data_IF_525355792167
#
_entry.id   IF_525355792167
#
_cell.length_a   1.000
_cell.length_b   1.000
_cell.length_c   1.000
_cell.angle_alpha   90.00
_cell.angle_beta   90.00
_cell.angle_gamma   90.00
#
_symmetry.space_group_name_H-M   'P 1'
#
loop_
_entity.id
_entity.type
_entity.pdbx_description
1 polymer ?
#
# COMPACT_ATOMS: atom_id res chain seq x y z
N UNK A 1 4.45 7.53 33.84
CA UNK A 1 3.02 6.87 33.33
C UNK A 1 2.52 7.12 32.22
N UNK A 2 2.89 8.21 31.08
CA UNK A 2 2.93 7.95 29.77
C UNK A 2 3.03 6.71 28.98
N UNK A 3 4.33 6.67 29.10
CA UNK A 3 4.87 5.05 28.45
C UNK A 3 4.47 3.97 28.33
N UNK A 4 3.61 3.87 29.69
CA UNK A 4 2.90 1.93 30.15
C UNK A 4 1.77 2.33 28.89
N UNK A 5 1.21 3.32 28.53
CA UNK A 5 -0.47 3.08 27.48
C UNK A 5 0.22 2.78 26.38
N UNK A 6 1.50 3.71 26.10
CA UNK A 6 1.79 3.59 24.72
C UNK A 6 2.64 1.94 24.46
N UNK A 7 3.15 1.72 25.11
CA UNK A 7 3.28 0.45 25.38
C UNK A 7 2.43 -0.71 25.06
N UNK A 8 1.54 -0.85 25.78
CA UNK A 8 -0.06 -1.31 25.95
C UNK A 8 -0.46 -1.23 24.84
N UNK A 9 -0.96 -0.39 24.02
CA UNK A 9 -1.33 -0.01 22.74
C UNK A 9 -0.72 -0.90 21.50
N UNK A 10 0.66 -1.06 21.85
CA UNK A 10 1.68 -1.41 20.96
C UNK A 10 1.57 -2.78 21.14
N UNK A 11 1.91 -3.48 21.78
CA UNK A 11 1.59 -4.81 22.28
C UNK A 11 -0.18 -5.72 21.69
N UNK A 12 -1.12 -4.76 22.18
CA UNK A 12 -2.63 -5.05 21.49
C UNK A 12 -2.86 -4.85 20.04
N UNK A 13 -1.91 -4.24 19.72
CA UNK A 13 -1.70 -3.66 18.23
C UNK A 13 -1.21 -5.12 17.46
N UNK A 14 0.19 -5.19 17.99
CA UNK A 14 1.00 -6.49 17.43
C UNK A 14 -0.10 -7.94 17.63
N UNK A 15 -1.21 -7.77 18.96
CA UNK A 15 -2.01 -8.96 18.75
C UNK A 15 -3.06 -8.93 18.05
N UNK A 16 -3.37 -8.28 17.29
CA UNK A 16 -4.72 -7.89 16.43
C UNK A 16 -5.46 -7.32 17.23
N UNK A 17 -5.46 -6.90 18.53
CA UNK A 17 -6.76 -6.59 19.53
C UNK A 17 -6.57 -5.21 19.31
N UNK A 18 -7.66 -4.66 18.35
CA UNK A 18 -7.95 -3.56 17.93
C UNK A 18 -8.91 -2.68 18.62
N UNK A 19 -9.36 -3.47 19.57
CA UNK A 19 -10.41 -2.65 20.76
C UNK A 19 -10.00 -1.84 21.56
N UNK A 20 -8.83 -3.22 22.65
CA UNK A 20 -7.86 -2.95 23.69
C UNK A 20 -6.56 -1.98 23.44
N UNK A 21 -6.25 -2.10 21.94
CA UNK A 21 -5.24 -0.76 21.32
C UNK A 21 -6.10 0.47 21.30
N UNK A 22 -7.33 0.65 20.76
CA UNK A 22 -7.72 2.50 20.89
C UNK A 22 -7.94 3.10 21.67
N UNK A 23 -8.65 1.93 23.04
CA UNK A 23 -8.65 2.42 24.02
C UNK A 23 -6.86 2.70 24.98
N UNK A 24 -5.82 2.08 24.87
CA UNK A 24 -4.83 2.44 25.57
C UNK A 24 -4.29 3.80 24.46
N UNK A 25 -4.66 3.64 23.33
CA UNK A 25 -4.05 5.13 22.52
C UNK A 25 -4.85 6.42 23.04
N UNK A 26 -6.71 6.28 23.30
CA UNK A 26 -6.71 7.09 24.12
C UNK A 26 -6.73 7.89 25.00
N UNK A 27 -6.56 6.77 26.41
CA UNK A 27 -5.64 7.06 27.32
C UNK A 27 -4.21 7.53 27.62
N UNK A 28 -3.02 7.43 26.25
CA UNK A 28 -2.17 8.17 25.99
C UNK A 28 -2.74 9.55 25.50
N UNK A 29 -3.38 9.60 24.41
CA UNK A 29 -3.85 11.30 24.24
C UNK A 29 -4.48 11.89 25.39
N UNK A 30 -5.01 11.39 26.27
CA UNK A 30 -5.52 12.23 27.55
C UNK A 30 -4.63 12.71 27.96
N UNK A 31 -3.61 11.67 28.30
CA UNK A 31 -2.36 12.00 29.44
C UNK A 31 -1.26 12.96 28.51
N UNK A 32 -1.01 12.46 27.25
CA UNK A 32 -0.22 13.63 26.63
C UNK A 32 -0.57 15.36 26.34
N UNK A 33 -2.02 15.20 26.56
CA UNK A 33 -2.59 16.38 26.34
C UNK A 33 -2.73 17.65 27.74
N UNK A 34 -3.07 16.51 28.96
CA UNK A 34 -2.94 17.14 30.41
C UNK A 34 -1.15 17.39 30.55
N UNK A 35 -0.54 16.71 30.34
CA UNK A 35 1.05 16.96 30.38
C UNK A 35 1.44 18.27 29.08
N UNK A 36 0.79 18.91 28.12
CA UNK A 36 0.92 19.93 27.49
C UNK A 36 1.77 19.45 26.12
N UNK A 37 2.47 18.22 26.38
CA UNK A 37 3.61 17.83 25.25
C UNK A 37 3.06 17.69 24.16
N UNK A 38 3.03 18.50 23.05
CA UNK A 38 2.53 18.94 21.70
C UNK A 38 3.08 17.49 20.88
N UNK A 39 4.40 17.04 20.81
CA UNK A 39 4.94 16.30 19.75
C UNK A 39 4.64 14.74 20.41
N UNK A 40 4.08 14.71 21.77
CA UNK A 40 4.02 13.31 22.07
C UNK A 40 2.48 12.88 21.76
N UNK A 41 1.96 13.99 21.95
CA UNK A 41 0.20 14.51 21.86
C UNK A 41 0.14 14.04 19.89
N UNK A 42 0.56 15.02 19.23
CA UNK A 42 0.36 14.39 18.16
C UNK A 42 0.90 13.11 17.77
N UNK A 43 2.08 12.31 18.17
CA UNK A 43 2.66 10.50 17.90
C UNK A 43 1.36 10.07 18.66
N UNK A 44 0.45 10.18 19.55
CA UNK A 44 -0.60 9.43 20.17
C UNK A 44 -1.88 9.47 19.44
N UNK A 45 -2.19 10.67 18.99
CA UNK A 45 -2.94 11.05 18.20
C UNK A 45 -3.04 10.00 16.52
N UNK A 46 -1.85 10.45 16.31
CA UNK A 46 -1.17 9.50 15.11
C UNK A 46 -1.64 8.12 14.81
N UNK A 47 -1.17 7.81 16.25
CA UNK A 47 -1.31 5.96 16.06
C UNK A 47 -2.93 5.71 16.62
N UNK A 48 -3.21 6.72 17.33
CA UNK A 48 -5.15 6.45 17.68
C UNK A 48 -6.13 6.43 16.23
N UNK A 49 -5.32 7.31 15.23
CA UNK A 49 -5.87 7.53 13.57
C UNK A 49 -5.77 6.38 13.24
N UNK A 50 -4.52 5.45 13.04
CA UNK A 50 -3.82 4.48 12.53
C UNK A 50 -4.79 3.13 12.86
N UNK A 51 -4.82 3.35 13.90
CA UNK A 51 -6.00 1.85 15.03
C UNK A 51 -7.28 2.13 14.63
N UNK A 52 -7.79 3.01 14.91
CA UNK A 52 -9.22 3.71 14.21
C UNK A 52 -9.02 3.57 12.60
N UNK A 53 -8.61 3.93 11.91
CA UNK A 53 -8.88 3.56 10.08
C UNK A 53 -8.60 1.84 9.68
N UNK A 54 -7.45 0.95 10.59
CA UNK A 54 -7.73 -0.55 10.86
C UNK A 54 -9.31 -0.94 11.60
N UNK A 55 -9.89 -0.21 12.03
CA UNK A 55 -11.26 -0.59 12.75
C UNK A 55 -12.11 -0.02 11.71
N UNK A 56 -11.76 0.56 10.82
CA UNK A 56 -12.41 1.19 9.76
C UNK A 56 -13.42 2.17 10.41
N UNK A 57 -13.21 2.87 11.75
CA UNK A 57 -13.45 4.48 12.40
C UNK A 57 -12.96 5.39 11.30
N UNK A 58 -13.41 5.40 9.88
CA UNK A 58 -12.98 6.55 9.01
C UNK A 58 -12.45 7.75 9.92
N UNK A 59 -13.79 8.21 10.29
CA UNK A 59 -14.43 9.75 10.65
C UNK A 59 -13.55 10.29 11.87
N UNK A 60 -13.69 8.97 13.21
CA UNK A 60 -12.57 9.40 14.52
C UNK A 60 -11.28 9.39 13.37
N UNK A 61 -10.64 8.46 12.64
CA UNK A 61 -8.88 8.71 12.02
C UNK A 61 -9.10 9.95 11.53
N UNK A 62 -10.05 10.65 10.72
CA UNK A 62 -9.67 11.59 10.10
C UNK A 62 -9.74 12.75 11.04
N UNK A 63 -10.41 12.74 12.44
CA UNK A 63 -10.46 14.01 13.25
C UNK A 63 -9.17 14.20 14.10
N UNK A 64 -8.16 12.50 14.26
CA UNK A 64 -7.65 12.65 14.70
C UNK A 64 -6.12 13.04 13.55
N UNK A 65 -6.13 12.53 12.51
CA UNK A 65 -4.92 13.32 11.63
C UNK A 65 -5.14 14.64 11.55
N UNK A 66 -6.25 15.57 11.62
CA UNK A 66 -6.55 16.41 10.88
C UNK A 66 -5.92 17.07 12.47
N UNK A 67 -6.24 16.83 13.30
CA UNK A 67 -5.42 17.40 15.07
C UNK A 67 -4.16 17.56 14.94
N UNK A 68 -3.58 16.39 14.30
CA UNK A 68 -1.88 16.09 14.03
C UNK A 68 -1.54 17.26 13.08
N UNK A 69 -2.24 17.46 12.22
CA UNK A 69 -1.82 18.43 11.35
C UNK A 69 -1.84 19.63 11.68
N UNK A 70 -2.77 20.29 12.50
CA UNK A 70 -2.60 21.36 13.42
C UNK A 70 -1.47 21.57 14.43
N UNK A 71 -0.89 20.39 15.14
CA UNK A 71 0.15 20.70 15.70
C UNK A 71 1.15 20.58 15.04
N UNK A 72 1.64 19.92 14.14
CA UNK A 72 2.68 20.27 13.16
C UNK A 72 2.78 20.70 12.26
N UNK A 73 2.02 21.81 11.70
CA UNK A 73 1.87 22.84 11.12
C UNK A 73 2.40 24.43 11.98
N UNK A 74 2.06 23.88 13.13
CA UNK A 74 2.45 25.23 14.49
C UNK A 74 3.87 25.01 14.70
N UNK A 75 4.76 23.81 14.85
CA UNK A 75 5.41 23.01 14.91
C UNK A 75 6.22 23.45 13.21
N UNK A 76 5.99 23.56 12.42
CA UNK A 76 6.57 24.03 11.13
C UNK A 76 7.58 22.67 10.32
N UNK A 77 7.00 21.87 11.31
CA UNK A 77 7.86 20.21 11.01
C UNK A 77 6.99 19.48 9.18
N UNK A 78 7.80 20.00 8.70
CA UNK A 78 7.36 19.93 6.91
C UNK A 78 7.48 18.60 6.73
N UNK A 79 8.72 17.58 7.18
CA UNK A 79 8.41 15.90 7.00
C UNK A 79 7.08 15.44 7.94
N UNK A 80 6.96 15.50 9.07
CA UNK A 80 5.89 15.20 9.97
C UNK A 80 4.23 15.21 8.60
N UNK A 81 4.22 17.12 8.58
CA UNK A 81 3.29 16.98 7.28
C UNK A 81 2.87 16.61 6.63
N UNK A 82 3.78 16.39 5.10
CA UNK A 82 3.74 15.53 4.51
C UNK A 82 3.36 14.21 4.96
N UNK A 83 3.67 13.38 5.89
CA UNK A 83 3.65 11.92 6.18
C UNK A 83 2.20 11.92 6.91
N UNK A 84 1.83 13.18 7.26
CA UNK A 84 0.42 12.83 8.12
C UNK A 84 -1.08 13.40 6.44
N UNK A 85 -0.64 14.31 5.64
CA UNK A 85 -0.89 14.58 4.52
C UNK A 85 -1.44 12.87 3.62
N UNK A 86 -0.20 12.33 3.76
CA UNK A 86 -0.43 10.97 2.71
C UNK A 86 -1.49 10.21 3.88
N UNK A 87 -1.06 9.83 5.06
CA UNK A 87 -2.08 9.46 5.59
C UNK A 87 -3.22 9.78 5.66
N UNK A 88 -3.16 10.84 5.57
CA UNK A 88 -5.41 11.40 5.22
C UNK A 88 -5.55 10.96 4.15
N UNK A 89 -4.87 11.33 2.96
CA UNK A 89 -5.21 10.94 1.57
C UNK A 89 -5.40 9.26 1.65
N UNK A 90 -4.32 8.45 1.81
CA UNK A 90 -4.63 7.06 2.21
C UNK A 90 -6.12 6.36 2.64
N UNK A 91 -6.60 7.59 3.69
CA UNK A 91 -7.46 7.27 4.58
C UNK A 91 -8.84 7.59 3.85
N UNK A 92 -8.99 8.70 3.69
CA UNK A 92 -10.08 8.96 2.09
C UNK A 92 -10.25 8.20 1.16
N UNK A 93 -9.32 7.63 0.71
CA UNK A 93 -9.13 6.21 -0.23
C UNK A 93 -9.94 5.04 0.45
N UNK A 94 -9.31 4.54 1.07
CA UNK A 94 -10.50 3.65 2.14
C UNK A 94 -11.58 3.56 2.40
N UNK A 95 -12.23 5.00 2.75
CA UNK A 95 -13.45 5.30 2.74
C UNK A 95 -14.08 5.70 1.78
N UNK A 96 -13.45 5.19 0.59
CA UNK A 96 -14.53 5.33 -0.27
C UNK A 96 -14.78 6.62 -1.02
N UNK A 97 -13.68 7.67 -0.43
CA UNK A 97 -13.86 9.25 -0.56
C UNK A 97 -12.81 10.08 -1.52
N UNK A 98 -12.41 9.22 -2.78
CA UNK A 98 -10.70 9.20 -3.51
C UNK A 98 -11.49 10.68 -3.93
N UNK A 99 -11.68 11.58 -4.49
CA UNK A 99 -11.86 12.89 -4.93
C UNK A 99 -11.71 13.88 -3.50
N UNK A 100 -11.67 13.36 -1.84
CA UNK A 100 -11.10 14.16 -0.99
C UNK A 100 -10.00 13.97 -0.89
N UNK A 101 -9.94 12.76 -1.55
CA UNK A 101 -7.91 12.23 -1.12
C UNK A 101 -6.74 12.77 -1.92
N UNK A 102 -7.36 13.46 -2.97
CA UNK A 102 -6.40 14.00 -4.10
C UNK A 102 -5.84 15.98 -3.27
N UNK A 103 -6.59 16.42 -2.82
CA UNK A 103 -5.65 17.85 -2.65
C UNK A 103 -4.73 17.50 -1.23
N UNK A 104 -4.88 16.45 -0.96
CA UNK A 104 -3.80 15.95 0.70
C UNK A 104 -2.47 15.21 0.05
N UNK A 105 -2.41 14.86 -1.52
CA UNK A 105 -1.83 14.55 -2.45
C UNK A 105 -0.85 15.00 -2.81
N UNK A 106 -2.09 16.12 -3.45
CA UNK A 106 -0.80 17.20 -3.63
C UNK A 106 0.06 18.16 -3.18
N UNK A 107 -0.95 18.66 -1.99
CA UNK A 107 -0.18 19.23 -1.19
C UNK A 107 1.21 18.22 -0.52
N UNK A 108 1.02 17.54 -0.43
CA UNK A 108 2.49 16.40 0.29
C UNK A 108 3.17 16.46 -0.54
N UNK A 109 2.84 16.25 -1.82
CA UNK A 109 4.17 16.13 -3.38
C UNK A 109 4.87 17.36 -3.44
N UNK A 110 4.17 18.94 -3.03
CA UNK A 110 5.17 19.54 -3.24
C UNK A 110 5.83 20.01 -2.03
N UNK A 111 5.81 19.71 -0.74
CA UNK A 111 6.37 19.59 0.00
C UNK A 111 7.58 18.59 0.00
N UNK A 112 7.09 17.01 -0.72
CA UNK A 112 8.36 16.30 -0.24
C UNK A 112 9.38 16.56 -1.52
N UNK A 113 8.63 17.17 -2.87
CA UNK A 113 9.77 17.54 -3.55
C UNK A 113 10.80 18.73 -3.16
N UNK A 114 10.16 19.59 -2.52
CA UNK A 114 11.02 20.42 -1.70
C UNK A 114 12.40 20.03 -0.91
N UNK A 115 11.42 18.83 0.12
CA UNK A 115 12.35 18.10 0.73
C UNK A 115 13.40 17.35 0.22
N UNK A 116 12.97 16.99 -0.79
CA UNK A 116 13.81 15.82 -1.71
C UNK A 116 13.62 14.47 -1.32
N UNK A 117 12.18 14.19 -0.94
CA UNK A 117 12.59 12.93 0.20
C UNK A 117 11.93 11.90 -1.16
N UNK A 118 13.02 11.14 -1.74
CA UNK A 118 12.54 10.46 -2.73
C UNK A 118 12.29 9.46 -2.29
N UNK A 119 12.28 8.52 -1.03
CA UNK A 119 11.39 7.76 -0.38
C UNK A 119 9.96 7.68 -0.29
N UNK A 120 9.98 8.97 0.43
CA UNK A 120 8.15 9.27 0.45
C UNK A 120 7.64 9.48 -0.95
N UNK A 121 8.28 10.35 -1.68
CA UNK A 121 8.11 10.53 -3.52
C UNK A 121 7.25 9.60 -3.67
N UNK A 122 8.44 8.23 -3.71
CA UNK A 122 7.75 6.80 -4.57
C UNK A 122 7.08 6.05 -3.83
N UNK A 123 6.38 6.28 -2.35
CA UNK A 123 5.07 5.82 -2.15
C UNK A 123 4.25 6.72 -2.38
N UNK A 124 3.88 7.96 -2.17
CA UNK A 124 3.44 9.24 -2.92
C UNK A 124 3.01 9.13 -4.53
N UNK A 125 3.80 8.89 -5.09
CA UNK A 125 3.57 8.52 -6.92
C UNK A 125 3.16 7.40 -6.75
N UNK A 126 3.31 6.14 -6.44
CA UNK A 126 2.58 4.57 -6.17
C UNK A 126 0.88 4.59 -5.92
N UNK A 127 0.56 5.54 -4.88
CA UNK A 127 -0.35 5.86 -4.28
C UNK A 127 -1.45 6.99 -5.23
N UNK A 128 -0.60 7.86 -5.66
CA UNK A 128 -1.71 8.55 -6.84
C UNK A 128 -1.83 7.95 -8.14
N UNK A 129 -0.81 6.67 -8.41
CA UNK A 129 -0.80 5.80 -9.74
C UNK A 129 -1.99 5.01 -9.56
N UNK A 130 -2.14 4.45 -8.33
CA UNK A 130 -3.34 3.72 -8.01
C UNK A 130 -4.78 4.26 -7.82
N UNK A 131 -4.63 5.74 -7.32
CA UNK A 131 -5.90 6.71 -7.66
C UNK A 131 -6.12 6.67 -8.84
N UNK A 132 -5.28 7.06 -9.77
CA UNK A 132 -5.53 7.46 -10.95
C UNK A 132 -6.49 6.18 -12.11
N UNK A 133 -5.38 5.07 -11.67
CA UNK A 133 -6.39 3.90 -12.76
C UNK A 133 -7.42 3.58 -12.36
N UNK A 134 -7.83 3.92 -10.91
CA UNK A 134 -9.29 3.47 -10.15
C UNK A 134 -10.02 4.72 -11.02
N UNK A 135 -9.92 5.59 -11.06
CA UNK A 135 -10.44 7.34 -11.96
C UNK A 135 -10.69 6.76 -13.24
N UNK A 136 -9.81 5.44 -13.94
CA UNK A 136 -10.19 5.47 -15.68
C UNK A 136 -9.15 6.39 -16.18
N UNK A 137 -7.95 7.37 -15.51
CA UNK A 137 -6.84 8.06 -15.80
C UNK A 137 -5.61 7.18 -15.64
N UNK A 138 -5.73 6.92 -16.86
CA UNK A 138 -4.76 5.54 -17.44
C UNK A 138 -3.19 6.02 -17.76
N UNK A 139 -3.41 7.20 -18.51
CA UNK A 139 -2.09 8.13 -18.99
C UNK A 139 -1.09 9.00 -17.82
N UNK A 140 -2.20 9.59 -16.75
CA UNK A 140 -1.51 9.88 -15.86
C UNK A 140 -1.20 9.09 -14.70
N UNK A 141 -1.78 7.72 -14.87
CA UNK A 141 -1.61 6.16 -13.95
C UNK A 141 -0.29 6.07 -13.95
N UNK A 142 -0.05 5.33 -15.32
CA UNK A 142 1.27 5.40 -15.91
C UNK A 142 2.54 5.99 -15.95
N UNK A 143 2.06 7.58 -15.81
CA UNK A 143 2.93 8.41 -15.58
C UNK A 143 3.22 8.47 -13.86
N UNK A 144 2.65 8.32 -13.21
CA UNK A 144 2.83 8.76 -11.28
C UNK A 144 3.34 6.99 -11.19
N UNK A 145 3.14 5.96 -11.82
CA UNK A 145 3.67 4.69 -11.27
C UNK A 145 5.17 4.95 -12.18
N UNK A 146 5.56 5.55 -13.31
CA UNK A 146 6.88 5.22 -13.52
C UNK A 146 7.56 6.03 -13.29
N UNK A 147 7.20 7.83 -12.52
CA UNK A 147 7.71 8.58 -11.26
C UNK A 147 7.95 7.73 -10.16
N UNK A 148 6.81 6.91 -9.28
CA UNK A 148 7.30 5.84 -8.31
C UNK A 148 8.29 5.10 -8.19
N UNK A 149 8.59 4.51 -9.64
CA UNK A 149 9.61 3.66 -9.86
C UNK A 149 10.71 3.80 -9.93
N UNK A 150 10.96 5.44 -10.40
CA UNK A 150 12.47 6.41 -10.42
C UNK A 150 13.17 6.10 -9.23
N UNK A 151 11.92 6.97 -8.10
CA UNK A 151 12.06 7.30 -6.93
C UNK A 151 12.55 6.15 -6.07
N UNK A 152 11.77 4.98 -6.13
CA UNK A 152 12.19 3.62 -5.84
C UNK A 152 13.61 3.24 -5.73
N UNK A 153 13.80 3.66 -6.90
CA UNK A 153 15.25 2.97 -7.88
C UNK A 153 16.63 4.19 -6.89
N UNK A 154 16.38 5.22 -7.21
CA UNK A 154 16.77 6.35 -6.54
C UNK A 154 17.33 5.76 -4.80
N UNK A 155 16.65 5.28 -4.06
CA UNK A 155 16.76 4.72 -2.78
C UNK A 155 17.29 3.10 -2.60
N UNK A 156 17.19 2.37 -3.90
CA UNK A 156 17.39 0.83 -3.74
C UNK A 156 16.03 0.13 -3.12
N UNK A 157 14.65 0.87 -3.02
CA UNK A 157 13.86 0.26 -2.50
C UNK A 157 13.41 -1.06 -3.43
N UNK A 158 13.80 -2.11 -3.26
CA UNK A 158 13.50 -3.18 -3.85
C UNK A 158 11.71 -3.59 -3.74
N UNK A 159 11.47 -3.54 -2.90
CA UNK A 159 9.85 -3.95 -2.08
C UNK A 159 9.02 -2.93 -2.79
N UNK A 160 9.11 -1.72 -2.64
CA UNK A 160 8.66 -0.41 -3.42
C UNK A 160 8.66 -0.80 -5.54
N UNK A 161 9.47 -1.24 -5.86
CA UNK A 161 9.64 -1.38 -7.30
C UNK A 161 8.78 -2.68 -7.38
N UNK A 162 8.85 -3.78 -6.46
CA UNK A 162 8.14 -5.04 -6.94
C UNK A 162 6.71 -4.41 -7.06
N UNK A 163 6.33 -3.97 -5.31
CA UNK A 163 4.44 -3.55 -5.48
C UNK A 163 4.40 -2.49 -6.75
N UNK A 164 5.29 -1.97 -7.16
CA UNK A 164 4.49 -0.73 -8.26
C UNK A 164 4.82 -1.10 -9.51
N UNK A 165 5.50 -1.90 -10.07
CA UNK A 165 5.42 -2.88 -11.12
C UNK A 165 4.38 -3.77 -11.47
N UNK A 166 4.23 -4.34 -9.74
CA UNK A 166 2.69 -5.28 -10.24
C UNK A 166 1.43 -4.85 -10.39
N UNK A 167 1.68 -3.52 -9.63
CA UNK A 167 0.59 -2.33 -10.02
C UNK A 167 -0.02 -1.86 -11.29
N UNK A 168 1.35 -1.47 -11.39
CA UNK A 168 1.50 -0.90 -13.22
C UNK A 168 1.06 -1.85 -14.34
N UNK A 169 1.75 -3.24 -14.06
CA UNK A 169 1.37 -4.41 -14.43
C UNK A 169 0.01 -4.81 -14.83
N UNK A 170 -0.97 -4.72 -14.08
CA UNK A 170 -2.16 -5.13 -13.39
C UNK A 170 -2.97 -4.16 -14.40
N UNK A 171 -2.41 -2.40 -14.28
CA UNK A 171 -3.01 -1.45 -14.83
C UNK A 171 -3.15 -1.39 -16.64
N UNK A 172 -1.43 -2.00 -16.93
CA UNK A 172 -1.77 -2.66 -18.69
C UNK A 172 -2.71 -3.43 -18.48
N UNK A 173 -2.69 -4.57 -17.67
CA UNK A 173 -3.63 -5.59 -18.54
C UNK A 173 -5.23 -5.31 -18.31
N UNK A 174 -5.31 -4.28 -17.61
CA UNK A 174 -7.06 -3.58 -17.75
C UNK A 174 -7.47 -2.89 -18.72
N UNK A 175 -6.24 -1.92 -19.21
CA UNK A 175 -6.56 -1.15 -20.44
C UNK A 175 -6.02 -1.88 -21.78
N UNK A 176 -5.96 -3.23 -21.74
CA UNK A 176 -5.68 -4.41 -22.76
C UNK A 176 -4.18 -4.20 -23.48
N UNK A 177 -3.38 -3.70 -22.90
CA UNK A 177 -1.89 -3.49 -23.41
C UNK A 177 -1.30 -5.11 -22.57
N UNK A 178 -1.65 -6.12 -23.49
CA UNK A 178 -0.95 -7.32 -22.83
C UNK A 178 0.51 -7.64 -22.85
N UNK A 179 1.24 -6.59 -23.60
CA UNK A 179 3.02 -6.86 -23.99
C UNK A 179 3.66 -5.79 -22.53
N UNK A 180 2.89 -4.65 -22.50
CA UNK A 180 3.09 -4.21 -21.22
C UNK A 180 3.13 -4.27 -19.94
N UNK A 181 1.65 -5.08 -19.75
CA UNK A 181 1.38 -5.96 -18.63
C UNK A 181 2.10 -7.40 -18.14
N UNK A 182 2.80 -7.55 -19.26
CA UNK A 182 3.57 -9.16 -19.08
C UNK A 182 4.92 -8.90 -18.68
N UNK A 183 5.55 -7.15 -19.14
CA UNK A 183 6.27 -7.35 -19.00
C UNK A 183 6.85 -6.43 -17.52
N UNK A 184 5.95 -5.95 -17.11
CA UNK A 184 6.01 -4.84 -15.60
C UNK A 184 5.73 -6.39 -14.84
N UNK A 185 5.12 -7.35 -15.23
CA UNK A 185 4.86 -8.43 -14.36
C UNK A 185 5.68 -9.14 -14.04
N UNK A 186 6.35 -9.57 -14.81
CA UNK A 186 7.84 -10.03 -15.07
C UNK A 186 8.76 -9.60 -14.12
N UNK A 187 8.87 -8.12 -14.20
CA UNK A 187 10.17 -7.27 -13.21
C UNK A 187 9.50 -7.55 -11.70
N UNK A 188 8.17 -7.37 -11.44
CA UNK A 188 7.49 -7.38 -10.32
C UNK A 188 7.70 -9.09 -9.42
N UNK A 189 7.60 -10.26 -10.06
CA UNK A 189 8.29 -11.34 -10.19
C UNK A 189 9.59 -11.46 -9.85
N UNK A 190 10.68 -10.53 -10.61
CA UNK A 190 11.89 -10.81 -9.98
C UNK A 190 12.12 -10.18 -9.06
N UNK A 191 11.58 -9.18 -8.91
CA UNK A 191 12.26 -8.30 -7.24
C UNK A 191 11.34 -9.06 -5.97
N UNK A 192 10.40 -9.66 -6.52
CA UNK A 192 9.60 -10.80 -5.09
C UNK A 192 10.56 -11.57 -5.08
N UNK A 193 11.37 -13.00 -6.09
CA UNK A 193 12.12 -13.39 -6.00
C UNK A 193 13.31 -13.20 -5.45
N UNK A 194 13.87 -12.05 -5.45
CA UNK A 194 15.23 -11.18 -4.83
C UNK A 194 14.61 -10.92 -3.57
N UNK A 195 13.57 -10.71 -2.81
CA UNK A 195 13.16 -10.38 -1.84
C UNK A 195 12.84 -11.83 -0.92
N UNK A 196 12.84 -12.51 -1.45
CA UNK A 196 12.49 -14.11 -0.70
C UNK A 196 10.71 -13.83 -0.49
N UNK A 197 9.87 -12.88 -0.80
CA UNK A 197 8.60 -13.03 -0.84
C UNK A 197 7.63 -13.84 -1.45
N UNK A 198 7.87 -15.12 -1.45
CA UNK A 198 7.03 -16.00 -2.31
C UNK A 198 6.13 -15.80 -2.22
N UNK A 199 4.96 -15.85 -1.14
CA UNK A 199 4.01 -15.58 -0.81
C UNK A 199 3.03 -14.20 -2.24
N UNK A 200 3.86 -13.68 -2.23
CA UNK A 200 3.35 -12.35 -3.35
C UNK A 200 4.36 -12.54 -4.78
N UNK A 201 5.18 -13.31 -5.05
CA UNK A 201 5.29 -14.06 -5.61
C UNK A 201 4.22 -14.34 -6.59
N UNK A 202 3.66 -15.46 -6.01
CA UNK A 202 2.67 -16.42 -6.36
C UNK A 202 1.31 -15.63 -6.80
N UNK A 203 0.41 -14.40 -6.57
CA UNK A 203 -0.38 -13.52 -7.00
C UNK A 203 0.53 -12.75 -8.07
N UNK A 204 1.55 -12.49 -8.30
CA UNK A 204 1.81 -12.04 -9.77
C UNK A 204 1.55 -13.03 -10.92
N UNK A 205 2.25 -14.28 -10.44
CA UNK A 205 2.34 -15.73 -11.10
C UNK A 205 0.54 -15.46 -12.03
N UNK A 206 -0.22 -15.83 -10.75
CA UNK A 206 -1.35 -15.74 -11.06
C UNK A 206 -2.04 -14.76 -11.91
N UNK A 207 -1.21 -13.13 -12.01
CA UNK A 207 -1.97 -12.40 -12.88
C UNK A 207 -1.02 -12.47 -14.10
N UNK A 208 0.23 -13.25 -14.34
CA UNK A 208 1.25 -13.50 -15.53
C UNK A 208 0.23 -14.45 -16.55
N UNK A 209 -0.34 -15.66 -15.56
CA UNK A 209 -0.61 -16.77 -15.94
C UNK A 209 -2.46 -15.96 -17.14
N UNK A 210 -2.74 -15.17 -16.46
CA UNK A 210 -4.38 -14.57 -16.89
C UNK A 210 -3.98 -13.77 -17.95
N UNK A 211 -2.71 -12.85 -18.26
CA UNK A 211 -2.11 -12.27 -19.32
C UNK A 211 -1.94 -13.30 -20.60
N UNK A 212 -1.31 -14.54 -20.15
CA UNK A 212 -0.69 -15.72 -21.27
C UNK A 212 -2.17 -16.57 -21.54
N UNK A 213 -2.98 -16.74 -20.51
CA UNK A 213 -4.43 -17.10 -21.43
C UNK A 213 -5.71 -16.62 -21.96
N UNK A 214 -5.39 -15.15 -21.81
CA UNK A 214 -6.13 -13.86 -22.69
C UNK A 214 -5.03 -13.82 -23.89
N UNK A 215 -3.51 -14.26 -24.16
CA UNK A 215 -2.69 -14.19 -25.21
C UNK A 215 -3.11 -15.30 -25.93
N UNK A 216 -4.23 -16.17 -25.98
CA UNK A 216 -3.79 -17.86 -26.26
C UNK A 216 -2.34 -18.14 -26.19
N UNK A 217 -1.37 -18.60 -24.83
CA UNK A 217 -0.28 -19.17 -24.92
C UNK A 217 -0.45 -19.99 -23.60
N UNK A 218 -1.07 -20.67 -23.39
CA UNK A 218 -1.30 -22.18 -22.58
C UNK A 218 0.08 -22.49 -22.07
N UNK A 219 0.93 -23.15 -23.02
CA UNK A 219 2.46 -23.11 -22.27
C UNK A 219 3.00 -22.06 -21.18
N UNK A 220 2.75 -20.92 -21.51
CA UNK A 220 2.79 -20.08 -20.82
C UNK A 220 2.20 -20.08 -19.55
N UNK A 221 1.22 -20.09 -19.92
CA UNK A 221 0.26 -19.49 -18.48
C UNK A 221 0.01 -21.18 -17.92
N UNK A 222 0.20 -22.31 -17.85
CA UNK A 222 0.85 -23.73 -16.96
C UNK A 222 2.28 -23.41 -16.49
N UNK A 223 2.98 -22.61 -16.94
CA UNK A 223 4.13 -22.98 -16.43
C UNK A 223 4.25 -21.66 -14.99
N UNK A 224 3.43 -20.46 -15.31
CA UNK A 224 3.09 -19.96 -14.28
C UNK A 224 2.23 -20.22 -13.17
N UNK A 225 0.70 -21.01 -13.27
CA UNK A 225 0.18 -22.22 -12.54
C UNK A 225 1.05 -22.85 -11.81
N UNK A 226 1.96 -23.44 -12.50
CA UNK A 226 2.04 -24.44 -11.73
C UNK A 226 3.08 -24.08 -10.48
N UNK A 227 4.47 -22.52 -10.72
CA UNK A 227 4.85 -22.42 -9.79
C UNK A 227 3.54 -22.08 -8.88
N UNK A 228 2.85 -21.02 -9.02
CA UNK A 228 2.04 -20.56 -8.28
C UNK A 228 1.13 -21.58 -6.93
N UNK A 229 0.89 -23.03 -8.21
CA UNK A 229 0.07 -24.06 -7.23
C UNK A 229 1.32 -24.40 -6.09
N UNK A 230 2.43 -24.60 -6.52
CA UNK A 230 4.02 -24.76 -5.64
C UNK A 230 4.00 -23.77 -3.99
N UNK A 231 3.84 -22.67 -4.92
CA UNK A 231 3.38 -22.12 -3.52
C UNK A 231 2.43 -21.60 -2.64
N UNK A 232 1.39 -21.74 -3.07
CA UNK A 232 0.25 -21.69 -2.20
C UNK A 232 0.05 -23.08 -1.16
N UNK A 233 0.57 -24.36 -2.27
CA UNK A 233 0.95 -25.64 -1.32
C UNK A 233 1.88 -25.35 0.13
N UNK A 234 2.67 -25.08 -0.50
CA UNK A 234 4.00 -24.34 0.78
C UNK A 234 3.65 -23.46 1.84
N UNK A 235 3.02 -22.45 1.28
CA UNK A 235 2.56 -21.50 2.21
C UNK A 235 0.80 -21.33 2.92
N UNK A 236 0.13 -22.69 2.53
CA UNK A 236 -1.41 -22.54 2.76
C UNK A 236 -2.23 -21.37 2.08
N UNK A 237 -1.70 -21.31 0.88
CA UNK A 237 -2.60 -19.65 0.70
C UNK A 237 -3.93 -20.53 0.42
N UNK A 238 -4.91 -19.19 0.16
CA UNK A 238 -6.54 -19.58 0.04
C UNK A 238 -6.69 -19.87 -1.39
N UNK A 239 -5.36 -19.68 -2.50
CA UNK A 239 -5.82 -19.74 -4.00
C UNK A 239 -5.37 -21.12 -4.30
N UNK A 240 -5.01 -21.95 -3.64
CA UNK A 240 -4.47 -23.48 -3.85
C UNK A 240 -5.40 -24.24 -4.77
N UNK A 241 -6.97 -24.54 -4.06
CA UNK A 241 -7.72 -25.38 -5.18
C UNK A 241 -8.04 -24.48 -6.22
N UNK A 242 -8.19 -22.75 -6.60
CA UNK A 242 -8.98 -22.96 -7.57
C UNK A 242 -7.66 -22.48 -8.77
N UNK A 243 -6.35 -21.99 -8.30
CA UNK A 243 -5.53 -22.14 -9.30
C UNK A 243 -5.11 -24.05 -9.88
N UNK A 244 -5.21 -24.69 -9.09
CA UNK A 244 -5.10 -26.18 -9.64
C UNK A 244 -6.47 -26.36 -10.20
N UNK A 245 -6.88 -26.35 -10.19
CA UNK A 245 -8.64 -25.92 -11.09
C UNK A 245 -8.15 -25.52 -12.20
N UNK A 246 -7.86 -24.28 -12.35
CA UNK A 246 -7.15 -23.51 -13.62
C UNK A 246 -6.48 -23.96 -14.43
N UNK A 247 -5.20 -25.07 -13.87
CA UNK A 247 -3.73 -25.46 -14.20
C UNK A 247 -4.66 -26.98 -14.82
N UNK A 248 -5.67 -27.85 -14.43
CA UNK A 248 -6.09 -29.06 -14.31
C UNK A 248 -6.94 -28.76 -15.98
N UNK A 249 -7.59 -27.23 -15.83
CA UNK A 249 -8.07 -27.03 -17.09
C UNK A 249 -7.67 -26.73 -18.60
N UNK A 250 -6.46 -26.43 -18.03
CA UNK A 250 -5.21 -26.06 -19.59
C UNK A 250 -4.71 -27.35 -20.45
N UNK A 251 -4.68 -28.94 -19.43
CA UNK A 251 -4.46 -30.03 -19.55
C UNK A 251 -5.27 -30.78 -20.60
N UNK A 252 -6.44 -30.42 -20.28
CA UNK A 252 -7.80 -30.63 -21.05
C UNK A 252 -7.96 -29.72 -22.53
N UNK A 253 -7.45 -28.59 -22.59
CA UNK A 253 -7.43 -27.91 -23.71
C UNK A 253 -6.33 -27.79 -24.73
N UNK A 254 -5.67 -28.60 -24.66
CA UNK A 254 -3.86 -29.18 -25.51
C UNK A 254 -4.26 -30.10 -25.57
#
# INVERSE_FOLDING_TARGET
MGDNHKHRARIFLHRGDLGHAREAWEAAVAEDRADGNRSELANSLGNLGNTCALMNDFDRAERCYREVLTIQRTERNQHAIAHTLVNLGNLLIGADRPDKARPYYLEALDILRELKDDRALGILYHNLGQQEARDGRWSEAVASFARALDHHRIVGNEEGLAVTYSQLGKTFFDHGDLVQAERCLNNASEHYIRLGQEPAEAAVLRLLATVYETRRDPISARRCLERAVLLDWRYRLPELEADSARLAGLDRSG
#
